data_IF_591667249991
#
_entry.id   IF_591667249991
#
_cell.length_a   1.000
_cell.length_b   1.000
_cell.length_c   1.000
_cell.angle_alpha   90.00
_cell.angle_beta   90.00
_cell.angle_gamma   90.00
#
_symmetry.space_group_name_H-M   'P 1'
#
loop_
_entity.id
_entity.type
_entity.pdbx_description
1 polymer ?
#
# COMPACT_ATOMS: atom_id res chain seq x y z
N UNK A 1 4.09 -15.48 -2.33
CA UNK A 1 3.93 -14.15 -3.23
C UNK A 1 3.15 -13.38 -2.30
N UNK A 2 3.43 -12.04 -2.54
CA UNK A 2 2.39 -10.99 -1.98
C UNK A 2 1.82 -10.98 -2.90
N UNK A 3 0.18 -10.73 -2.40
CA UNK A 3 -1.42 -10.84 -2.80
C UNK A 3 -1.74 -9.81 -1.83
N UNK A 4 -2.91 -9.14 -2.65
CA UNK A 4 -3.88 -8.22 -2.12
C UNK A 4 -4.16 -8.21 -0.34
N UNK A 5 -4.78 -9.72 -0.65
CA UNK A 5 -5.58 -10.49 1.20
C UNK A 5 -3.38 -9.94 1.76
N UNK A 6 -2.42 -10.69 1.78
CA UNK A 6 -1.57 -10.63 2.42
C UNK A 6 -1.05 -9.57 2.97
N UNK A 7 -0.90 -8.45 1.72
CA UNK A 7 -0.52 -6.95 2.02
C UNK A 7 -1.92 -6.32 2.65
N UNK A 8 -2.66 -6.57 3.21
CA UNK A 8 -4.01 -6.11 3.93
C UNK A 8 -3.75 -6.63 5.42
N UNK A 9 -3.26 -7.69 5.49
CA UNK A 9 -3.36 -8.16 6.72
C UNK A 9 -1.98 -7.49 7.29
N UNK A 10 -0.96 -7.32 7.06
CA UNK A 10 0.05 -6.61 6.92
C UNK A 10 0.00 -5.08 7.47
N UNK A 11 -1.03 -4.46 6.74
CA UNK A 11 -1.97 -3.02 6.85
C UNK A 11 -2.36 -3.32 7.92
N UNK A 12 -3.60 -4.26 7.98
CA UNK A 12 -4.45 -4.27 9.16
C UNK A 12 -3.45 -5.02 10.91
N UNK A 13 -2.34 -5.10 10.47
CA UNK A 13 -1.57 -5.56 12.09
C UNK A 13 -0.59 -4.84 12.27
N UNK A 14 -0.93 -3.32 10.91
CA UNK A 14 0.05 -2.25 11.38
C UNK A 14 -0.76 -0.98 12.03
N UNK A 15 -1.71 -1.17 11.59
CA UNK A 15 -3.03 -0.16 12.36
C UNK A 15 -3.53 -0.74 13.47
N UNK A 16 -3.39 -1.70 14.06
CA UNK A 16 -3.75 -2.03 14.79
C UNK A 16 -2.64 -2.32 16.18
N UNK A 17 -0.80 -2.21 15.52
CA UNK A 17 -0.19 -1.99 16.43
C UNK A 17 0.02 -0.47 17.26
N UNK A 18 -0.18 -0.18 15.89
CA UNK A 18 -0.30 2.21 16.00
C UNK A 18 0.78 2.33 16.15
N UNK A 19 1.79 2.09 15.36
CA UNK A 19 3.47 2.01 15.76
C UNK A 19 3.70 2.44 14.25
N UNK A 20 4.15 4.49 14.18
CA UNK A 20 4.42 4.85 13.10
C UNK A 20 5.79 4.78 12.17
N UNK A 21 6.62 3.98 13.58
CA UNK A 21 8.17 3.59 13.11
C UNK A 21 8.04 2.84 11.90
N UNK A 22 7.36 1.80 11.89
CA UNK A 22 6.94 0.73 10.74
C UNK A 22 6.33 1.19 9.89
N UNK A 23 6.80 2.95 9.22
CA UNK A 23 6.12 3.04 8.00
C UNK A 23 6.74 2.26 6.70
N UNK A 24 8.48 1.92 6.70
CA UNK A 24 9.11 1.45 6.02
C UNK A 24 8.65 -0.65 5.67
N UNK A 25 7.95 -1.13 6.98
CA UNK A 25 7.06 -2.17 6.53
C UNK A 25 6.12 -1.98 5.42
N UNK A 26 5.35 -1.17 5.72
CA UNK A 26 3.87 -0.82 5.33
C UNK A 26 4.51 -0.33 3.19
N UNK A 27 5.68 0.39 3.14
CA UNK A 27 6.36 0.65 2.24
C UNK A 27 6.93 -0.51 1.19
N UNK A 28 7.33 -1.61 1.79
CA UNK A 28 7.94 -2.67 1.16
C UNK A 28 6.76 -3.66 1.08
N UNK A 29 6.02 -3.62 1.73
CA UNK A 29 4.23 -4.68 1.38
C UNK A 29 3.78 -4.11 0.00
N UNK A 30 3.70 -2.67 -0.05
CA UNK A 30 2.98 -1.98 -1.03
C UNK A 30 3.96 -2.61 -2.40
N UNK A 31 5.97 -1.98 -1.94
CA UNK A 31 6.48 -2.81 -3.14
C UNK A 31 6.31 -4.02 -3.68
N UNK A 32 6.34 -4.89 -2.60
CA UNK A 32 6.27 -6.32 -2.84
C UNK A 32 5.09 -6.78 -3.60
N UNK A 33 3.83 -6.42 -3.46
CA UNK A 33 2.67 -6.26 -3.90
C UNK A 33 2.64 -6.18 -5.75
N UNK A 34 3.35 -4.82 -5.88
CA UNK A 34 3.10 -4.01 -7.20
C UNK A 34 4.17 -4.99 -8.07
N UNK A 35 5.45 -5.76 -7.29
CA UNK A 35 6.63 -6.27 -8.17
C UNK A 35 5.85 -7.65 -8.79
N UNK A 36 4.78 -8.01 -8.45
CA UNK A 36 3.96 -9.48 -8.93
C UNK A 36 3.39 -9.02 -9.57
N UNK A 37 3.19 -7.47 -10.35
CA UNK A 37 2.39 -7.52 -12.04
C UNK A 37 3.67 -6.87 -12.47
N UNK A 38 3.53 -7.61 -14.19
CA UNK A 38 3.95 -6.85 -15.12
C UNK A 38 3.65 -6.15 -15.87
N UNK A 39 4.41 -5.04 -16.11
CA UNK A 39 4.22 -3.43 -16.53
C UNK A 39 3.62 -2.31 -16.04
N UNK A 40 3.69 -1.01 -16.33
CA UNK A 40 2.89 -0.01 -15.94
C UNK A 40 1.60 -0.27 -15.30
N UNK A 41 0.84 -0.17 -16.20
CA UNK A 41 -0.72 0.00 -16.30
C UNK A 41 -1.16 -1.43 -15.41
N UNK A 42 -0.61 -2.62 -15.29
CA UNK A 42 -1.04 -3.24 -14.22
C UNK A 42 -1.20 -3.55 -12.80
N UNK A 43 0.52 -2.51 -12.60
CA UNK A 43 0.98 -2.15 -11.64
C UNK A 43 0.39 -1.23 -10.92
N UNK A 44 -0.49 0.33 -11.86
CA UNK A 44 -1.43 1.32 -11.26
C UNK A 44 -2.50 0.41 -10.90
N UNK A 45 -3.84 -0.71 -11.90
CA UNK A 45 -4.47 -1.39 -11.72
C UNK A 45 -4.57 -2.27 -10.20
N UNK A 46 -3.35 -2.82 -10.14
CA UNK A 46 -2.98 -3.35 -9.10
C UNK A 46 -3.11 -2.30 -7.58
N UNK A 47 -2.19 -0.91 -7.37
CA UNK A 47 -1.96 -0.14 -6.46
C UNK A 47 -3.91 0.66 -6.41
N UNK A 48 -4.78 0.92 -7.35
CA UNK A 48 -6.14 1.70 -7.65
C UNK A 48 -7.02 0.37 -6.27
N UNK A 49 -6.62 -1.08 -6.70
CA UNK A 49 -7.07 -2.28 -5.97
C UNK A 49 -6.42 -2.19 -4.54
N UNK A 50 -5.67 -2.18 -4.65
CA UNK A 50 -4.83 -2.09 -2.92
C UNK A 50 -5.85 -0.80 -2.12
N UNK A 51 -5.73 0.40 -2.94
CA UNK A 51 -6.44 1.51 -1.86
C UNK A 51 -7.83 1.49 -1.96
N UNK A 52 -8.87 0.52 -2.85
CA UNK A 52 -9.88 -0.37 -2.57
C UNK A 52 -10.34 -0.30 -0.76
N UNK A 53 -8.99 -1.94 -1.40
CA UNK A 53 -9.02 -2.43 0.34
C UNK A 53 -8.66 -1.82 1.54
N UNK A 54 -7.47 -0.86 1.26
CA UNK A 54 -7.45 0.21 2.82
C UNK A 54 -8.65 0.63 3.17
N UNK A 55 -9.41 1.36 2.13
CA UNK A 55 -10.68 2.12 2.14
C UNK A 55 -11.64 1.26 3.32
N UNK A 56 -11.45 -0.26 2.78
CA UNK A 56 -12.02 -1.23 4.22
C UNK A 56 -11.60 -1.42 5.43
N UNK A 57 -10.75 -1.00 5.82
CA UNK A 57 -9.90 -1.17 7.00
C UNK A 57 -10.24 -0.01 8.00
N UNK A 58 -9.71 0.06 9.19
CA UNK A 58 -10.46 0.55 10.60
C UNK A 58 -9.42 1.95 10.20
N UNK A 59 -10.41 3.05 9.93
CA UNK A 59 -10.00 4.29 9.47
C UNK A 59 -9.39 5.14 10.92
N UNK A 60 -9.68 4.76 11.96
CA UNK A 60 -9.36 5.37 13.26
C UNK A 60 -8.19 5.12 14.13
N UNK A 61 -7.46 4.47 13.38
CA UNK A 61 -6.01 4.44 13.81
C UNK A 61 -5.46 5.88 13.45
N UNK A 62 -4.13 6.19 14.22
CA UNK A 62 -3.31 7.03 14.22
C UNK A 62 -2.40 7.04 12.91
N UNK A 63 -2.04 5.72 12.69
CA UNK A 63 -1.24 5.25 11.46
C UNK A 63 -1.95 5.31 9.67
N UNK A 64 -3.57 5.92 10.08
CA UNK A 64 -4.38 5.65 8.88
C UNK A 64 -3.56 6.54 7.73
N UNK A 65 -3.71 7.89 8.47
CA UNK A 65 -3.05 9.25 7.70
C UNK A 65 -1.78 8.91 6.77
N UNK A 66 -1.10 7.87 7.30
CA UNK A 66 0.20 7.69 7.38
C UNK A 66 0.34 6.67 5.89
N UNK A 67 -0.36 5.43 6.01
CA UNK A 67 -0.65 4.63 5.18
C UNK A 67 -1.17 5.07 3.76
N UNK A 68 -2.07 6.30 3.72
CA UNK A 68 -2.27 6.63 2.67
C UNK A 68 -1.54 7.82 2.24
N UNK A 69 -1.15 8.12 2.49
CA UNK A 69 0.38 9.07 2.51
C UNK A 69 1.50 8.34 1.13
N UNK A 70 1.42 7.26 2.51
CA UNK A 70 2.34 6.23 1.37
C UNK A 70 1.82 5.55 0.02
N UNK A 71 0.66 5.60 0.13
CA UNK A 71 -0.16 4.70 -0.97
C UNK A 71 0.06 6.05 -1.83
N UNK A 72 -0.14 7.33 -1.63
CA UNK A 72 0.08 8.50 -2.84
C UNK A 72 1.21 8.53 -3.34
N UNK A 73 2.18 8.50 -2.38
CA UNK A 73 3.61 8.35 -2.65
C UNK A 73 3.97 6.92 -3.96
N UNK A 74 3.83 6.06 -3.96
CA UNK A 74 3.73 5.06 -4.99
C UNK A 74 2.75 5.75 -6.20
N UNK A 75 1.84 5.77 -5.86
CA UNK A 75 0.60 6.47 -7.28
C UNK A 75 1.64 7.53 -8.05
N UNK A 76 2.15 8.58 -7.41
CA UNK A 76 2.73 9.63 -7.69
C UNK A 76 3.75 9.04 -8.41
N UNK A 77 4.30 7.59 -8.22
CA UNK A 77 5.93 7.28 -8.86
C UNK A 77 5.69 6.30 -9.55
N UNK A 78 4.12 5.73 -9.63
CA UNK A 78 3.69 5.33 -11.28
C UNK A 78 3.20 6.36 -12.14
N UNK A 79 3.06 7.33 -11.76
CA UNK A 79 1.95 8.35 -12.16
C UNK A 79 3.44 9.34 -13.16
N UNK A 80 4.58 9.72 -12.54
CA UNK A 80 5.94 9.72 -13.28
C UNK A 80 6.30 9.26 -14.65
N UNK A 81 6.12 10.02 -15.79
CA UNK A 81 6.51 9.43 -17.13
C UNK A 81 8.05 8.76 -16.76
N UNK A 82 8.33 7.57 -17.02
CA UNK A 82 9.42 6.81 -16.66
C UNK A 82 10.24 7.31 -17.91
N UNK A 83 11.10 8.40 -17.83
CA UNK A 83 12.21 8.99 -18.37
C UNK A 83 12.69 8.49 -19.05
#
# INVERSE_FOLDING_TARGET
MANLETTLDVFSALLASEQPARIGEADEAIWAYLAAFEGLDAQVEALDRLGRGVAGLDGSSAFMPILLDTLDRHRARLAEPSA
#
